data_IF_172375165081
#
_entry.id   IF_172375165081
#
_cell.length_a   1.000
_cell.length_b   1.000
_cell.length_c   1.000
_cell.angle_alpha   90.00
_cell.angle_beta   90.00
_cell.angle_gamma   90.00
#
_symmetry.space_group_name_H-M   'P 1'
#
loop_
_entity.id
_entity.type
_entity.pdbx_description
1 polymer ?
#
# COMPACT_ATOMS: atom_id res chain seq x y z
N UNK A 1 70.36 7.73 -33.63
CA UNK A 1 69.46 6.86 -32.49
C UNK A 1 68.53 8.39 -31.61
N UNK A 2 67.49 8.09 -32.14
CA UNK A 2 66.69 8.68 -31.38
C UNK A 2 65.49 8.26 -30.59
N UNK A 3 65.36 8.24 -28.87
CA UNK A 3 64.79 7.49 -28.07
C UNK A 3 63.16 7.53 -28.19
N UNK A 4 62.36 6.81 -28.32
CA UNK A 4 61.08 6.97 -28.34
C UNK A 4 60.62 6.89 -26.37
N UNK A 5 60.40 8.05 -25.99
CA UNK A 5 59.20 8.66 -24.56
C UNK A 5 57.97 7.93 -24.91
N UNK A 6 57.84 6.39 -24.43
CA UNK A 6 56.17 6.10 -24.44
C UNK A 6 56.08 6.62 -22.53
N UNK A 7 55.13 7.09 -22.94
CA UNK A 7 54.46 7.95 -21.53
C UNK A 7 53.24 7.04 -21.12
N UNK A 8 53.43 6.26 -19.97
CA UNK A 8 52.46 5.78 -19.90
C UNK A 8 51.35 5.91 -18.79
N UNK A 9 50.07 6.38 -19.44
CA UNK A 9 49.26 6.71 -18.13
C UNK A 9 48.39 6.04 -17.97
N UNK A 10 49.08 5.98 -16.14
CA UNK A 10 48.22 4.99 -14.95
C UNK A 10 46.98 5.46 -14.97
N UNK A 11 46.27 4.65 -15.61
CA UNK A 11 44.37 4.79 -15.29
C UNK A 11 44.83 4.03 -13.46
N UNK A 12 44.14 5.29 -12.41
CA UNK A 12 43.77 4.61 -10.91
C UNK A 12 42.59 4.81 -11.04
N UNK A 13 41.99 3.27 -10.77
CA UNK A 13 40.63 2.77 -10.69
C UNK A 13 40.76 3.55 -9.35
N UNK A 14 39.48 4.02 -8.55
CA UNK A 14 38.99 4.61 -7.94
C UNK A 14 37.49 3.52 -7.32
N UNK A 15 38.38 3.25 -6.11
CA UNK A 15 37.55 1.67 -5.90
C UNK A 15 36.41 3.16 -5.22
N UNK A 16 34.99 3.15 -5.12
CA UNK A 16 34.52 3.46 -4.24
C UNK A 16 33.90 2.42 -2.70
N UNK A 17 34.55 3.12 -1.81
CA UNK A 17 34.33 2.19 -0.75
C UNK A 17 32.68 2.06 -0.47
N UNK A 18 32.64 1.00 -0.13
CA UNK A 18 31.60 0.12 0.43
C UNK A 18 31.19 1.26 1.70
N UNK A 19 29.73 2.25 0.91
CA UNK A 19 29.30 3.04 2.41
C UNK A 19 28.05 2.12 2.88
N UNK A 20 28.21 0.95 3.19
CA UNK A 20 27.23 0.09 3.68
C UNK A 20 28.56 -0.34 4.84
N UNK A 21 27.86 -0.33 6.19
CA UNK A 21 28.95 -0.68 6.97
C UNK A 21 28.62 -2.63 7.54
N UNK A 22 29.61 -2.80 7.53
CA UNK A 22 29.53 -4.63 7.90
C UNK A 22 29.32 -4.41 9.86
N UNK A 23 28.48 -5.36 10.20
CA UNK A 23 28.15 -5.34 11.30
C UNK A 23 28.37 -6.66 11.75
N UNK A 24 28.97 -7.24 13.31
CA UNK A 24 29.13 -8.47 13.61
C UNK A 24 28.22 -8.35 15.00
N UNK A 25 27.78 -9.25 15.63
CA UNK A 25 27.68 -9.38 16.98
C UNK A 25 28.24 -8.99 18.36
N UNK A 26 29.75 -8.67 17.49
CA UNK A 26 30.84 -7.56 18.94
C UNK A 26 30.37 -6.53 18.33
N UNK A 27 30.02 -6.17 17.60
CA UNK A 27 30.34 -4.31 17.11
C UNK A 27 28.62 -3.72 16.78
N UNK A 28 27.67 -4.88 17.02
CA UNK A 28 25.66 -4.34 16.33
C UNK A 28 25.71 -3.11 17.30
N UNK A 29 25.59 -3.49 18.35
CA UNK A 29 25.06 -2.74 19.67
C UNK A 29 25.42 -1.10 19.36
N UNK A 30 26.72 -0.84 19.68
CA UNK A 30 27.93 -0.10 19.69
C UNK A 30 27.96 1.02 18.11
N UNK A 31 27.65 0.22 17.35
CA UNK A 31 27.72 1.00 15.88
C UNK A 31 26.35 1.51 15.30
N UNK A 32 24.93 0.62 15.89
CA UNK A 32 23.79 1.31 15.45
C UNK A 32 23.92 2.54 16.26
N UNK A 33 24.20 2.79 17.73
CA UNK A 33 23.91 3.62 18.80
C UNK A 33 24.50 5.12 18.04
N UNK A 34 25.24 5.04 17.76
CA UNK A 34 26.09 6.15 17.18
C UNK A 34 25.20 6.62 16.14
N UNK A 35 23.83 6.51 15.72
CA UNK A 35 23.24 6.69 14.21
C UNK A 35 22.11 7.19 14.77
N UNK A 36 21.18 8.09 14.55
CA UNK A 36 19.81 8.49 15.37
C UNK A 36 18.84 7.32 14.37
N UNK A 37 19.07 6.94 12.99
CA UNK A 37 18.57 6.18 12.35
C UNK A 37 19.25 5.50 11.43
N UNK A 38 19.12 4.11 11.50
CA UNK A 38 20.15 3.10 10.41
C UNK A 38 18.95 2.15 9.92
N UNK A 39 19.13 1.51 8.49
CA UNK A 39 18.39 0.70 7.99
C UNK A 39 19.46 -0.53 7.78
N UNK A 40 18.96 -1.86 8.52
CA UNK A 40 19.91 -3.03 8.73
C UNK A 40 19.63 -3.80 7.75
N UNK A 41 20.63 -4.66 7.05
CA UNK A 41 20.12 -5.87 5.89
C UNK A 41 20.63 -7.21 6.63
N UNK A 42 19.68 -7.93 7.14
CA UNK A 42 20.09 -9.03 7.56
C UNK A 42 20.21 -10.30 6.19
N UNK A 43 20.82 -10.65 5.91
CA UNK A 43 21.12 -11.86 5.18
C UNK A 43 21.77 -12.83 4.68
N UNK A 44 22.11 -13.52 4.00
CA UNK A 44 22.88 -14.83 3.72
C UNK A 44 23.57 -15.05 2.54
N UNK A 45 25.22 -15.21 2.30
CA UNK A 45 25.89 -14.90 0.80
C UNK A 45 25.34 -15.59 -0.06
N UNK A 46 24.71 -16.78 0.18
CA UNK A 46 24.43 -17.93 -1.17
C UNK A 46 22.84 -17.37 -1.49
N UNK A 47 21.82 -16.12 -0.71
CA UNK A 47 21.01 -16.12 -1.37
C UNK A 47 20.42 -15.50 -2.25
N UNK A 48 19.74 -15.64 -3.23
CA UNK A 48 19.48 -15.31 -4.73
C UNK A 48 18.87 -13.68 -4.43
N UNK A 49 17.68 -13.76 -3.43
CA UNK A 49 17.24 -12.40 -3.56
C UNK A 49 18.11 -11.36 -2.44
N UNK A 50 19.00 -11.90 -1.90
CA UNK A 50 20.46 -10.85 -1.32
C UNK A 50 20.97 -10.49 -2.18
N UNK A 51 21.49 -11.38 -3.29
CA UNK A 51 22.33 -10.84 -3.86
C UNK A 51 21.80 -9.89 -5.34
N UNK A 52 20.67 -9.35 -5.03
CA UNK A 52 19.62 -9.36 -6.25
C UNK A 52 19.34 -7.60 -5.45
N UNK A 53 19.54 -7.49 -4.18
CA UNK A 53 19.39 -6.25 -3.50
C UNK A 53 20.05 -5.54 -3.19
N UNK A 54 21.25 -6.29 -2.73
CA UNK A 54 23.00 -5.45 -2.51
C UNK A 54 23.27 -4.90 -3.31
N UNK A 55 23.54 -4.69 -4.51
CA UNK A 55 23.62 -3.53 -5.52
C UNK A 55 22.82 -2.18 -5.17
N UNK A 56 21.53 -2.39 -4.99
CA UNK A 56 20.41 -1.12 -4.95
C UNK A 56 20.70 -0.58 -3.20
N UNK A 57 20.84 -1.41 -2.61
CA UNK A 57 20.85 -1.29 -1.03
C UNK A 57 22.41 -0.35 -0.57
N UNK A 58 23.65 -0.99 -1.81
CA UNK A 58 24.69 0.33 -1.44
C UNK A 58 24.49 1.61 -2.40
N UNK A 59 23.71 1.62 -3.22
CA UNK A 59 23.13 2.86 -4.08
C UNK A 59 22.93 3.71 -3.45
N UNK A 60 21.87 2.96 -2.37
CA UNK A 60 20.64 3.72 -1.48
C UNK A 60 21.97 4.39 -0.23
N UNK A 61 22.51 3.34 -0.01
CA UNK A 61 23.58 4.03 1.18
C UNK A 61 23.89 5.22 0.80
N UNK A 62 24.82 5.38 -0.32
CA UNK A 62 25.77 6.76 -0.77
C UNK A 62 24.80 7.23 -0.79
N UNK A 63 23.08 8.06 -0.86
CA UNK A 63 22.48 8.88 -1.23
C UNK A 63 21.83 8.94 -0.02
N UNK A 64 22.02 8.14 1.16
CA UNK A 64 20.89 8.42 2.75
C UNK A 64 22.23 8.74 3.71
N UNK A 65 23.56 8.78 3.30
CA UNK A 65 24.96 8.81 4.10
C UNK A 65 24.43 10.74 4.08
N UNK A 66 24.16 11.11 2.58
CA UNK A 66 24.42 12.89 2.75
C UNK A 66 22.97 13.04 2.79
N UNK A 67 21.96 12.40 3.45
CA UNK A 67 20.62 13.18 3.93
C UNK A 67 20.79 13.91 5.22
N UNK A 68 19.62 14.82 5.41
CA UNK A 68 19.54 15.34 6.35
C UNK A 68 18.60 15.22 7.33
N UNK A 69 18.13 14.71 8.49
CA UNK A 69 19.15 13.59 9.04
C UNK A 69 20.06 12.61 8.65
N UNK A 70 21.45 12.23 8.35
CA UNK A 70 21.63 11.37 7.95
C UNK A 70 21.20 9.27 8.06
N UNK A 71 21.32 8.94 7.14
CA UNK A 71 20.74 7.67 7.55
C UNK A 71 21.75 6.77 7.27
N UNK A 72 22.38 5.67 8.04
CA UNK A 72 23.31 4.77 8.16
C UNK A 72 22.57 3.57 7.58
N UNK A 73 23.48 3.18 6.97
CA UNK A 73 22.88 1.64 5.85
C UNK A 73 23.72 0.29 6.40
N UNK A 74 23.34 -0.60 7.28
CA UNK A 74 24.38 -1.91 7.60
C UNK A 74 24.05 -3.01 7.03
N UNK A 75 24.64 -4.07 7.28
CA UNK A 75 24.47 -5.42 6.49
C UNK A 75 25.06 -6.22 8.16
N UNK A 76 24.09 -7.70 8.16
CA UNK A 76 24.79 -8.39 9.47
C UNK A 76 24.78 -9.99 8.31
N UNK A 77 25.60 -10.39 8.27
CA UNK A 77 25.59 -11.77 7.84
C UNK A 77 25.30 -13.32 8.92
N UNK A 78 23.97 -13.37 8.78
CA UNK A 78 23.48 -14.02 9.69
C UNK A 78 23.99 -15.93 9.49
N UNK A 79 25.23 -16.09 8.84
CA UNK A 79 25.69 -17.39 8.50
C UNK A 79 27.17 -17.52 9.21
N UNK A 80 27.84 -16.37 9.39
CA UNK A 80 28.87 -16.06 10.28
C UNK A 80 28.71 -15.36 11.30
N UNK A 81 29.34 -13.92 11.61
CA UNK A 81 29.32 -13.03 12.90
C UNK A 81 28.43 -12.41 13.01
N UNK A 82 27.37 -12.80 12.60
CA UNK A 82 26.26 -12.03 12.91
C UNK A 82 24.86 -12.76 13.47
N UNK A 83 25.45 -14.38 13.68
CA UNK A 83 24.07 -15.41 14.02
C UNK A 83 23.45 -14.92 14.97
N UNK A 84 24.17 -13.93 16.34
CA UNK A 84 23.43 -13.91 17.75
C UNK A 84 22.79 -12.71 17.55
N UNK A 85 23.11 -11.80 16.80
CA UNK A 85 22.14 -10.85 16.31
C UNK A 85 21.14 -10.96 15.80
N UNK A 86 21.31 -11.85 14.37
CA UNK A 86 19.87 -12.31 13.68
C UNK A 86 18.82 -13.39 14.57
N UNK A 87 19.34 -13.85 15.29
CA UNK A 87 18.33 -14.57 16.22
C UNK A 87 17.49 -13.68 17.50
N UNK A 88 18.54 -12.62 18.17
CA UNK A 88 17.76 -11.93 18.50
C UNK A 88 17.33 -11.06 17.99
N UNK A 89 16.80 -10.36 16.72
CA UNK A 89 15.69 -9.59 16.36
C UNK A 89 14.81 -10.70 15.33
N UNK A 90 14.61 -12.11 15.59
CA UNK A 90 13.81 -12.93 15.70
C UNK A 90 14.12 -12.84 13.26
N UNK A 91 15.26 -13.26 12.81
CA UNK A 91 15.65 -13.14 11.15
C UNK A 91 14.81 -14.89 11.04
N UNK A 92 13.45 -14.92 10.07
CA UNK A 92 13.64 -16.71 9.92
C UNK A 92 13.58 -16.35 7.91
N UNK A 93 14.05 -15.43 7.53
CA UNK A 93 14.25 -15.23 6.26
C UNK A 93 14.94 -14.32 5.59
N UNK A 94 16.10 -14.16 4.04
CA UNK A 94 16.44 -13.67 3.52
C UNK A 94 16.27 -13.36 2.04
N UNK A 95 16.58 -11.34 2.05
CA UNK A 95 16.54 -10.84 3.13
C UNK A 95 15.99 -10.00 3.87
N UNK A 96 15.52 -10.08 5.16
CA UNK A 96 15.76 -9.14 6.22
C UNK A 96 15.70 -7.84 6.64
N UNK A 97 14.97 -6.85 6.01
CA UNK A 97 15.56 -5.45 6.25
C UNK A 97 14.97 -4.77 7.49
N UNK A 98 15.43 -4.04 8.39
CA UNK A 98 14.76 -3.59 9.73
C UNK A 98 15.86 -2.31 10.19
N UNK A 99 14.48 -1.46 10.84
CA UNK A 99 15.06 0.34 11.16
C UNK A 99 15.15 -0.16 12.55
N UNK A 100 16.29 0.53 13.19
CA UNK A 100 16.48 1.23 13.61
C UNK A 100 16.79 2.42 14.40
N UNK A 101 16.06 3.03 15.22
CA UNK A 101 16.46 4.45 15.68
C UNK A 101 16.73 4.17 17.25
N UNK A 102 18.14 5.15 17.35
CA UNK A 102 18.63 5.59 18.67
C UNK A 102 18.55 4.12 18.83
N UNK A 103 20.04 3.50 18.28
CA UNK A 103 20.01 1.90 18.87
C UNK A 103 18.40 0.97 19.01
N UNK A 104 17.53 1.46 19.15
CA UNK A 104 16.50 0.25 19.42
C UNK A 104 15.72 0.02 18.04
N UNK A 105 15.61 -1.17 18.06
CA UNK A 105 14.28 -1.61 16.91
C UNK A 105 12.87 -0.57 16.92
N UNK A 106 12.70 -0.11 15.66
CA UNK A 106 11.73 0.31 15.61
C UNK A 106 10.96 -0.64 14.89
N UNK A 107 11.03 -0.92 13.55
CA UNK A 107 9.77 -1.51 12.76
C UNK A 107 10.95 -2.42 11.81
N UNK A 108 10.03 -3.42 10.97
CA UNK A 108 10.28 -4.04 9.81
C UNK A 108 10.31 -2.80 8.42
N UNK A 109 11.04 -3.39 7.71
CA UNK A 109 11.08 -2.48 6.57
C UNK A 109 10.65 -3.20 5.75
N UNK A 110 8.97 -2.16 4.94
CA UNK A 110 8.42 -3.26 4.10
C UNK A 110 8.09 -2.30 3.13
N UNK A 111 8.70 -1.50 2.55
CA UNK A 111 9.39 -0.89 1.28
C UNK A 111 9.96 -1.07 -0.36
N UNK A 112 10.34 -0.99 -1.35
CA UNK A 112 10.47 -1.28 -2.07
C UNK A 112 12.06 -1.70 -2.35
N UNK A 113 12.63 -2.40 -3.24
CA UNK A 113 14.01 -3.20 -2.65
C UNK A 113 15.08 -2.16 -3.74
N UNK A 114 14.41 -1.44 -5.00
CA UNK A 114 15.40 -0.83 -5.64
C UNK A 114 15.75 0.92 -4.85
N UNK A 115 17.21 1.16 -5.26
CA UNK A 115 17.50 2.22 -4.49
C UNK A 115 16.62 3.64 -4.44
N UNK A 116 15.80 3.86 -4.91
CA UNK A 116 15.03 5.12 -5.09
C UNK A 116 13.66 4.87 -4.13
N UNK A 117 13.45 3.46 -3.92
CA UNK A 117 12.67 3.21 -3.23
C UNK A 117 12.79 3.42 -1.77
N UNK A 118 14.17 2.62 -1.87
CA UNK A 118 14.65 3.28 -0.20
C UNK A 118 15.03 4.13 0.22
N UNK A 119 15.98 5.16 -0.33
CA UNK A 119 16.10 6.26 -0.56
C UNK A 119 14.30 7.17 -0.09
N UNK A 120 14.00 7.06 -0.75
CA UNK A 120 12.29 7.34 -0.84
C UNK A 120 11.81 7.33 0.47
N UNK A 121 11.46 5.86 1.13
CA UNK A 121 11.44 5.65 2.30
C UNK A 121 11.64 6.19 3.27
N UNK A 122 13.15 5.67 3.26
CA UNK A 122 14.09 6.28 4.50
C UNK A 122 14.52 7.88 4.78
N UNK A 123 14.43 8.19 3.68
CA UNK A 123 14.00 9.85 4.22
C UNK A 123 12.51 10.63 4.61
N UNK A 124 11.50 9.79 4.58
CA UNK A 124 10.29 9.78 5.32
C UNK A 124 10.31 9.80 6.32
N UNK A 125 11.32 8.45 6.99
CA UNK A 125 11.84 7.69 8.09
C UNK A 125 12.29 9.07 9.02
N UNK A 126 13.37 9.62 8.43
CA UNK A 126 13.94 10.34 9.34
C UNK A 126 13.90 12.22 9.32
N UNK A 127 13.25 12.35 8.52
CA UNK A 127 12.48 14.34 8.45
C UNK A 127 11.77 14.10 9.44
N UNK A 128 11.78 15.50 9.20
CA UNK A 128 10.94 16.03 10.83
C UNK A 128 9.38 15.55 10.19
N UNK A 129 8.60 14.79 11.67
CA UNK A 129 7.28 14.26 11.49
C UNK A 129 6.43 15.22 10.75
N UNK A 130 6.77 16.27 10.65
CA UNK A 130 5.99 17.51 10.20
C UNK A 130 7.00 18.54 9.51
N UNK A 131 7.04 19.18 7.95
CA UNK A 131 7.27 19.43 7.19
C UNK A 131 7.40 21.11 7.68
N UNK A 132 8.35 21.84 8.62
CA UNK A 132 8.30 23.10 8.29
C UNK A 132 8.09 23.97 7.23
N UNK A 133 7.10 24.87 6.68
CA UNK A 133 6.45 25.67 5.92
C UNK A 133 7.16 26.93 6.03
N UNK A 134 8.50 27.91 6.31
CA UNK A 134 9.45 28.70 6.42
C UNK A 134 9.19 30.21 5.19
N UNK A 135 8.33 29.77 4.37
CA UNK A 135 8.29 30.81 3.17
C UNK A 135 7.21 30.22 2.38
N UNK A 136 6.34 31.12 1.65
CA UNK A 136 5.49 30.91 0.89
C UNK A 136 5.66 29.61 -0.56
N UNK A 137 7.12 30.19 -1.33
CA UNK A 137 7.49 28.98 -1.95
C UNK A 137 8.01 27.92 -1.78
N UNK A 138 8.31 27.21 -0.50
CA UNK A 138 8.35 26.31 0.15
C UNK A 138 7.16 25.06 0.33
N UNK A 139 5.83 26.08 0.90
CA UNK A 139 4.55 26.06 0.81
C UNK A 139 3.73 25.60 -0.19
N UNK A 140 4.04 26.74 -1.36
CA UNK A 140 3.51 26.23 -2.66
C UNK A 140 4.44 24.80 -3.24
N UNK A 141 5.93 24.48 -3.17
CA UNK A 141 6.20 23.38 -3.71
C UNK A 141 5.81 22.06 -3.00
N UNK A 142 5.66 22.24 -1.33
CA UNK A 142 5.03 20.87 -0.90
C UNK A 142 3.55 20.87 -1.07
N UNK A 143 2.48 21.55 -1.37
CA UNK A 143 1.22 21.48 -2.11
C UNK A 143 1.09 20.96 -3.37
N UNK A 144 2.21 21.03 -4.38
CA UNK A 144 2.22 20.78 -6.31
C UNK A 144 2.88 19.67 -6.37
N UNK A 145 2.99 19.11 -5.03
CA UNK A 145 3.35 17.06 -5.24
C UNK A 145 2.17 16.79 -5.15
N UNK A 146 2.05 14.95 -6.01
CA UNK A 146 1.29 14.75 -6.64
C UNK A 146 0.44 13.88 -5.19
N UNK A 147 1.02 13.99 -3.91
CA UNK A 147 0.23 13.46 -2.65
C UNK A 147 -0.87 14.26 -2.31
N UNK A 148 -1.30 13.65 -1.54
CA UNK A 148 -2.15 14.34 -0.36
C UNK A 148 -1.39 15.51 0.66
N UNK A 149 -1.50 16.73 0.51
CA UNK A 149 -0.77 17.68 2.08
C UNK A 149 -1.70 17.63 3.55
N UNK A 150 -1.08 17.99 4.13
CA UNK A 150 -1.66 17.88 5.53
C UNK A 150 -1.04 19.16 5.97
N UNK A 151 -1.48 20.08 6.28
CA UNK A 151 -0.79 21.12 6.22
C UNK A 151 -1.23 21.70 8.26
N UNK A 152 -0.85 22.21 9.07
CA UNK A 152 -1.17 23.36 10.25
C UNK A 152 -0.60 24.32 9.75
N UNK A 153 -1.38 25.65 10.23
CA UNK A 153 -1.01 26.69 10.03
C UNK A 153 -1.70 27.77 11.35
N UNK A 154 -0.33 27.96 11.62
CA UNK A 154 -0.73 28.69 13.43
C UNK A 154 0.64 29.41 14.03
N UNK A 155 0.63 28.94 15.34
CA UNK A 155 1.64 29.21 16.37
C UNK A 155 2.18 27.57 16.99
N UNK A 156 3.09 27.54 17.14
CA UNK A 156 3.56 26.30 17.86
C UNK A 156 3.16 26.43 19.57
N UNK A 157 2.14 27.05 20.32
CA UNK A 157 1.97 27.44 21.37
C UNK A 157 0.50 26.84 21.15
N UNK A 158 -0.22 26.59 20.59
CA UNK A 158 -1.27 25.95 20.06
C UNK A 158 -1.87 24.53 20.64
N UNK A 159 -2.51 24.28 20.98
CA UNK A 159 -3.67 22.58 21.66
C UNK A 159 -3.40 21.97 20.46
N UNK A 160 -4.09 22.68 19.28
CA UNK A 160 -3.82 22.12 18.19
C UNK A 160 -2.90 21.53 17.18
N UNK A 161 -1.66 22.71 17.56
CA UNK A 161 -0.45 22.07 17.14
C UNK A 161 0.30 20.95 17.93
N UNK A 162 -0.07 21.06 19.38
CA UNK A 162 0.74 19.91 19.45
C UNK A 162 0.39 18.01 19.34
N UNK A 163 -1.39 18.47 19.23
CA UNK A 163 -2.30 17.13 19.01
C UNK A 163 -1.91 16.94 17.41
N UNK A 164 -1.46 18.05 16.29
CA UNK A 164 -1.18 17.93 15.06
C UNK A 164 0.26 17.48 15.24
N UNK A 165 0.99 17.97 16.03
CA UNK A 165 2.18 17.43 15.43
C UNK A 165 2.84 15.82 15.92
N UNK A 166 1.90 15.05 17.11
CA UNK A 166 1.72 14.25 17.82
C UNK A 166 1.26 12.99 16.69
N UNK A 167 -0.02 13.39 15.68
CA UNK A 167 -0.54 12.45 14.46
C UNK A 167 0.51 12.29 13.69
N UNK A 168 1.00 13.32 13.74
CA UNK A 168 2.18 13.76 12.60
C UNK A 168 2.93 12.49 12.99
N UNK A 169 3.56 12.43 14.07
CA UNK A 169 5.08 11.84 14.73
C UNK A 169 4.24 9.93 14.31
N UNK A 170 3.16 10.05 14.71
CA UNK A 170 2.62 8.35 14.66
C UNK A 170 2.48 7.89 13.14
N UNK A 171 1.83 9.03 12.46
CA UNK A 171 1.15 8.70 10.91
C UNK A 171 2.33 9.08 9.57
N UNK A 172 3.80 9.54 9.75
CA UNK A 172 4.95 9.96 9.29
C UNK A 172 5.42 9.28 7.91
N UNK A 173 5.37 7.95 8.02
CA UNK A 173 5.24 6.85 6.87
C UNK A 173 3.94 6.83 6.48
N UNK A 174 2.88 7.06 6.31
CA UNK A 174 1.71 6.87 5.64
C UNK A 174 1.17 8.47 5.15
N UNK A 175 1.04 9.07 5.27
CA UNK A 175 0.86 10.56 5.40
C UNK A 175 1.81 11.36 5.04
N UNK A 176 1.98 12.58 4.29
CA UNK A 176 2.60 13.58 4.25
C UNK A 176 1.97 15.09 4.85
N UNK A 177 2.90 15.16 5.98
CA UNK A 177 2.49 16.53 7.07
C UNK A 177 3.69 17.36 6.90
N UNK A 178 2.79 18.93 7.11
CA UNK A 178 3.82 19.91 6.95
C UNK A 178 2.93 20.85 8.22
N UNK A 179 3.70 22.10 8.51
CA UNK A 179 3.35 22.89 9.43
C UNK A 179 3.63 24.13 9.19
N UNK A 180 3.33 25.31 9.34
CA UNK A 180 3.00 26.88 9.03
C UNK A 180 3.60 27.72 9.96
N UNK A 181 4.24 28.20 10.48
CA UNK A 181 4.26 29.08 11.99
C UNK A 181 4.71 30.69 11.17
N UNK A 182 5.16 30.89 9.86
CA UNK A 182 5.41 31.84 9.13
C UNK A 182 3.88 32.77 8.97
N UNK A 183 3.99 33.68 9.42
CA UNK A 183 3.03 35.03 9.12
C UNK A 183 2.27 34.96 7.40
N UNK A 184 3.33 35.13 6.76
CA UNK A 184 3.29 35.05 5.34
C UNK A 184 2.35 33.74 4.54
N UNK A 185 2.95 32.93 4.65
CA UNK A 185 2.19 31.91 4.61
C UNK A 185 0.99 31.67 5.32
N UNK A 186 0.81 31.51 6.47
CA UNK A 186 -0.23 31.36 6.92
C UNK A 186 -1.65 32.03 6.56
N UNK A 187 -1.15 34.07 6.25
CA UNK A 187 -1.88 35.25 5.32
C UNK A 187 -2.43 34.01 3.83
N UNK A 188 -1.14 34.03 3.34
CA UNK A 188 -1.66 32.97 1.97
C UNK A 188 -2.69 32.45 1.83
N UNK A 189 -2.59 31.49 2.44
CA UNK A 189 -3.55 29.98 3.03
C UNK A 189 -4.82 30.54 3.75
N UNK A 190 -4.87 31.66 4.23
CA UNK A 190 -5.98 32.21 4.66
C UNK A 190 -6.11 31.41 6.05
N UNK A 191 -5.28 30.87 6.84
CA UNK A 191 -5.64 30.24 8.23
C UNK A 191 -5.31 30.38 8.91
N UNK A 192 -5.63 30.16 10.03
CA UNK A 192 -4.40 30.64 11.75
C UNK A 192 -5.27 29.45 12.52
N UNK A 193 -4.39 29.01 13.42
CA UNK A 193 -4.61 27.77 14.28
C UNK A 193 -5.64 26.66 13.45
N UNK A 194 -5.28 26.30 12.81
CA UNK A 194 -6.15 25.02 11.82
C UNK A 194 -5.42 24.08 11.17
N UNK A 195 -5.95 22.80 10.88
CA UNK A 195 -5.11 21.78 10.04
C UNK A 195 -6.42 21.41 9.11
N UNK A 196 -5.27 21.57 7.70
CA UNK A 196 -6.28 21.33 6.75
C UNK A 196 -5.18 20.55 5.82
N UNK A 197 -6.57 19.72 4.87
CA UNK A 197 -6.25 18.46 4.26
C UNK A 197 -6.09 19.28 2.59
N UNK A 198 -4.64 19.22 1.64
CA UNK A 198 -5.23 19.34 0.60
C UNK A 198 -4.90 18.19 -0.28
N UNK A 199 -6.03 17.94 -1.53
CA UNK A 199 -6.01 17.17 -2.38
C UNK A 199 -4.83 17.18 -3.57
N UNK A 200 -4.17 16.69 -4.11
CA UNK A 200 -3.09 16.98 -5.61
C UNK A 200 -4.19 17.30 -6.50
N UNK A 201 -3.57 18.49 -7.31
CA UNK A 201 -3.96 18.99 -8.33
C UNK A 201 -4.95 18.41 -9.43
N UNK A 202 -3.56 17.05 -9.18
CA UNK A 202 -4.51 16.00 -10.65
C UNK A 202 -5.99 15.36 -10.15
N UNK A 203 -6.03 15.20 -8.95
CA UNK A 203 -7.48 14.77 -8.73
C UNK A 203 -8.35 16.02 -8.38
N UNK A 204 -8.44 17.00 -8.46
CA UNK A 204 -9.96 17.93 -7.89
C UNK A 204 -10.25 18.04 -9.04
N UNK A 205 -11.76 18.38 -8.42
CA UNK A 205 -12.99 17.58 -9.40
C UNK A 205 -13.97 18.95 -8.91
N UNK A 206 -15.19 19.10 -9.40
CA UNK A 206 -15.83 19.78 -8.88
C UNK A 206 -17.61 18.99 -8.08
N UNK A 207 -17.34 17.90 -7.31
CA UNK A 207 -17.96 16.81 -7.02
C UNK A 207 -17.33 16.98 -5.12
N UNK A 208 -16.41 17.57 -4.95
CA UNK A 208 -15.59 17.53 -3.43
C UNK A 208 -15.09 18.43 -3.16
N UNK A 209 -14.51 19.28 -2.32
CA UNK A 209 -13.59 20.95 -2.24
C UNK A 209 -12.35 19.80 -2.84
N UNK A 210 -11.60 21.21 -3.02
CA UNK A 210 -9.88 20.86 -3.32
C UNK A 210 -9.21 20.53 -1.99
N UNK A 211 -9.53 21.16 -0.79
CA UNK A 211 -9.14 21.51 0.16
C UNK A 211 -10.29 20.95 1.76
N UNK A 212 -10.23 20.87 3.06
CA UNK A 212 -10.79 20.13 3.53
C UNK A 212 -9.86 21.05 5.24
N UNK A 213 -11.00 21.69 5.51
CA UNK A 213 -10.65 22.05 6.95
C UNK A 213 -11.25 21.04 8.40
N UNK A 214 -10.25 21.43 9.21
CA UNK A 214 -10.09 20.43 10.42
C UNK A 214 -11.51 21.64 11.49
N UNK A 215 -12.23 21.16 11.68
CA UNK A 215 -13.82 22.32 12.63
C UNK A 215 -13.67 21.69 13.92
N UNK A 216 -13.10 20.55 14.12
CA UNK A 216 -13.98 19.99 15.32
C UNK A 216 -12.95 20.37 16.62
N UNK A 217 -13.37 21.18 17.68
CA UNK A 217 -13.05 21.43 19.01
C UNK A 217 -12.53 19.88 20.07
N UNK A 218 -12.86 19.15 19.54
CA UNK A 218 -12.61 18.26 20.29
C UNK A 218 -11.23 17.35 19.82
N UNK A 219 -9.70 18.22 19.93
CA UNK A 219 -8.73 17.91 19.40
C UNK A 219 -7.90 16.42 19.17
N UNK A 220 -7.80 15.78 20.13
CA UNK A 220 -6.51 14.78 19.89
C UNK A 220 -7.20 13.37 19.70
N UNK A 221 -8.42 12.89 19.52
CA UNK A 221 -8.77 11.94 18.32
C UNK A 221 -9.18 12.16 17.38
N UNK A 222 -9.58 13.32 17.30
CA UNK A 222 -10.35 13.96 16.34
C UNK A 222 -9.78 14.34 14.44
N UNK A 223 -8.27 14.96 15.33
CA UNK A 223 -7.75 15.24 14.09
C UNK A 223 -7.42 14.08 13.57
N UNK A 224 -6.85 12.83 13.91
CA UNK A 224 -6.13 11.42 13.31
C UNK A 224 -7.92 11.13 12.65
N UNK A 225 -8.88 11.01 13.24
CA UNK A 225 -10.35 10.62 12.48
C UNK A 225 -10.45 11.33 11.14
N UNK A 226 -10.48 12.78 11.44
CA UNK A 226 -10.81 13.45 10.32
C UNK A 226 -9.89 13.27 9.12
N UNK A 227 -8.41 13.08 9.24
CA UNK A 227 -7.39 13.02 8.08
C UNK A 227 -7.95 11.58 7.61
N UNK A 228 -8.63 10.27 8.36
CA UNK A 228 -8.68 9.04 7.62
C UNK A 228 -9.66 9.20 6.99
N UNK A 229 -11.11 9.70 7.60
CA UNK A 229 -12.42 10.35 6.82
C UNK A 229 -12.05 11.10 5.56
N UNK A 230 -11.20 11.96 5.09
CA UNK A 230 -11.30 13.12 4.44
C UNK A 230 -10.01 12.55 2.95
N UNK A 231 -8.98 11.74 3.46
CA UNK A 231 -7.91 11.38 2.98
C UNK A 231 -7.97 11.30 1.85
N UNK A 232 -8.98 10.38 0.97
CA UNK A 232 -9.42 9.54 -0.04
C UNK A 232 -10.32 10.36 -1.29
N UNK A 233 -11.01 11.01 -0.73
CA UNK A 233 -12.10 12.44 -0.67
C UNK A 233 -13.30 10.77 -1.26
N UNK A 234 -13.97 11.42 -2.01
CA UNK A 234 -15.60 10.89 -2.21
C UNK A 234 -15.40 9.60 -3.52
N UNK A 235 -14.37 9.73 -4.20
CA UNK A 235 -13.51 8.52 -5.07
C UNK A 235 -12.21 7.85 -4.93
N UNK A 236 -11.88 7.58 -4.39
CA UNK A 236 -10.08 7.33 -4.07
C UNK A 236 -9.56 6.75 -5.13
N UNK A 237 -8.11 7.41 -5.39
CA UNK A 237 -7.58 6.38 -6.06
C UNK A 237 -6.50 5.16 -5.20
N UNK A 238 -6.77 4.38 -5.58
CA UNK A 238 -6.24 3.18 -5.12
C UNK A 238 -5.87 2.72 -5.54
N UNK A 239 -4.38 2.20 -4.71
CA UNK A 239 -3.26 1.63 -5.31
C UNK A 239 -2.78 0.53 -4.32
N UNK A 240 -2.07 -0.70 -4.93
CA UNK A 240 -2.07 -1.85 -3.91
C UNK A 240 -1.18 -1.34 -2.56
N UNK A 241 -0.43 -0.19 -2.49
CA UNK A 241 -0.17 0.23 -0.82
C UNK A 241 -1.60 0.99 0.15
N UNK A 242 -2.28 1.67 -0.88
CA UNK A 242 -3.79 1.95 0.09
C UNK A 242 -4.76 1.23 0.08
N UNK A 243 -4.84 -0.47 -0.48
CA UNK A 243 -6.03 -1.12 -0.58
C UNK A 243 -6.65 -1.28 0.60
N UNK A 244 -5.42 -1.68 1.93
CA UNK A 244 -6.31 -1.61 3.03
C UNK A 244 -7.26 -0.63 3.57
N UNK A 245 -6.95 0.50 3.14
CA UNK A 245 -7.66 2.07 3.57
C UNK A 245 -8.97 1.91 3.13
N UNK A 246 -9.74 0.99 2.39
CA UNK A 246 -10.98 1.04 2.02
C UNK A 246 -11.89 -0.21 2.46
N UNK A 247 -12.63 0.15 3.39
CA UNK A 247 -13.41 -0.99 4.21
C UNK A 247 -14.77 -1.09 3.36
N UNK A 248 -15.19 -2.45 3.74
CA UNK A 248 -16.35 -2.96 3.46
C UNK A 248 -17.63 -1.75 4.30
N UNK A 249 -18.24 -1.85 3.82
CA UNK A 249 -19.26 -1.84 2.13
C UNK A 249 -18.18 -0.66 0.94
N UNK A 250 -18.09 -1.29 -0.23
CA UNK A 250 -17.12 -0.46 -1.06
C UNK A 250 -17.40 -0.81 -2.14
N UNK A 251 -17.27 0.09 -3.39
CA UNK A 251 -17.28 0.01 -4.37
C UNK A 251 -16.22 0.52 -5.66
N UNK A 252 -15.71 -0.26 -6.28
CA UNK A 252 -13.75 -0.33 -6.56
C UNK A 252 -14.54 -0.33 -8.42
N UNK A 253 -13.89 0.62 -9.18
CA UNK A 253 -14.01 1.15 -10.47
C UNK A 253 -12.53 0.73 -10.86
N UNK A 254 -12.33 -0.52 -11.81
CA UNK A 254 -11.15 -1.17 -12.24
C UNK A 254 -10.74 -0.44 -13.79
N UNK A 255 -10.09 0.38 -14.55
CA UNK A 255 -9.38 0.47 -15.46
C UNK A 255 -8.29 1.22 -15.98
N UNK A 256 -7.76 1.57 -16.87
CA UNK A 256 -6.48 1.75 -17.12
C UNK A 256 -6.40 3.37 -16.41
N UNK A 257 -6.01 3.10 -14.94
CA UNK A 257 -5.37 4.41 -14.37
C UNK A 257 -4.54 4.77 -14.93
N UNK A 258 -3.70 6.16 -15.21
CA UNK A 258 -2.28 6.83 -15.87
C UNK A 258 -2.60 8.02 -15.38
N UNK A 259 -2.44 8.63 -13.91
CA UNK A 259 -1.71 9.96 -13.74
C UNK A 259 -0.72 10.45 -14.37
N UNK A 260 0.30 9.88 -14.68
CA UNK A 260 2.08 10.09 -15.26
C UNK A 260 1.00 10.43 -16.49
N UNK A 261 0.92 9.65 -17.71
CA UNK A 261 0.63 9.86 -18.77
C UNK A 261 -0.50 10.67 -19.44
N UNK A 262 -1.39 9.92 -19.02
CA UNK A 262 -2.99 10.61 -19.36
C UNK A 262 -3.91 10.44 -18.20
N UNK A 263 -3.34 11.27 -17.49
CA UNK A 263 -4.36 12.50 -16.41
C UNK A 263 -5.56 12.53 -16.96
N UNK A 264 -6.16 13.05 -18.24
CA UNK A 264 -6.88 13.62 -18.59
C UNK A 264 -8.29 12.48 -18.95
N UNK A 265 -7.22 11.22 -19.62
CA UNK A 265 -8.15 10.39 -19.57
C UNK A 265 -8.77 9.60 -18.09
N UNK A 266 -8.09 8.91 -17.41
CA UNK A 266 -8.02 8.80 -16.09
C UNK A 266 -8.90 9.43 -15.24
N UNK A 267 -9.10 11.36 -15.62
CA UNK A 267 -10.37 12.06 -14.76
C UNK A 267 -11.65 12.00 -15.63
N UNK A 268 -11.20 11.44 -16.82
CA UNK A 268 -12.84 11.59 -17.08
C UNK A 268 -13.54 10.41 -16.87
N UNK A 269 -13.50 9.34 -16.72
CA UNK A 269 -13.50 7.90 -15.86
C UNK A 269 -14.14 7.91 -14.54
N UNK A 270 -12.95 8.46 -13.88
CA UNK A 270 -13.40 8.85 -12.60
C UNK A 270 -14.78 9.84 -12.05
N UNK A 271 -14.75 11.27 -13.06
CA UNK A 271 -15.30 12.22 -12.89
C UNK A 271 -16.97 11.84 -12.98
N UNK A 272 -16.87 10.84 -13.56
CA UNK A 272 -18.32 9.49 -14.22
C UNK A 272 -19.00 8.77 -13.26
N UNK A 273 -18.19 8.14 -12.26
CA UNK A 273 -17.92 7.69 -10.85
C UNK A 273 -17.92 8.48 -9.91
N UNK A 274 -17.54 9.34 -9.60
CA UNK A 274 -17.69 10.93 -8.84
C UNK A 274 -19.36 11.37 -9.20
N UNK A 275 -19.92 11.54 -9.87
CA UNK A 275 -21.00 12.21 -10.67
C UNK A 275 -22.06 11.34 -9.96
N UNK A 276 -22.12 9.86 -10.33
CA UNK A 276 -23.54 9.09 -9.48
C UNK A 276 -22.93 8.87 -8.21
N UNK A 277 -21.57 8.36 -7.56
CA UNK A 277 -21.07 8.41 -6.02
C UNK A 277 -21.63 9.10 -5.57
N UNK A 278 -21.62 10.52 -5.46
CA UNK A 278 -22.09 11.79 -4.39
C UNK A 278 -23.40 11.51 -3.75
N UNK A 279 -23.99 10.66 -4.89
CA UNK A 279 -25.73 10.72 -4.20
C UNK A 279 -25.64 9.36 -2.99
N UNK A 280 -24.68 8.22 -3.20
CA UNK A 280 -23.93 6.75 -2.20
C UNK A 280 -23.32 6.90 -1.22
N UNK A 281 -22.65 7.94 -1.65
CA UNK A 281 -21.65 8.71 -0.31
C UNK A 281 -21.29 8.11 1.41
N UNK A 282 -23.03 8.28 1.62
CA UNK A 282 -23.12 7.28 2.91
C UNK A 282 -23.67 5.75 3.18
N UNK A 283 -23.35 5.32 2.16
CA UNK A 283 -23.91 3.73 2.06
C UNK A 283 -22.65 3.39 1.26
N UNK A 284 -21.60 3.28 0.74
CA UNK A 284 -20.50 3.25 0.49
C UNK A 284 -19.17 3.62 0.27
N UNK A 285 -18.08 3.55 0.47
CA UNK A 285 -16.65 3.97 -0.14
C UNK A 285 -16.77 3.56 -1.56
N UNK A 286 -16.25 4.23 -1.88
CA UNK A 286 -15.84 4.52 -3.42
C UNK A 286 -14.45 4.43 -3.84
N UNK A 287 -13.84 3.58 -5.07
CA UNK A 287 -12.39 3.88 -5.41
C UNK A 287 -12.27 3.84 -6.72
N UNK A 288 -11.43 4.15 -7.51
CA UNK A 288 -10.96 3.76 -8.71
C UNK A 288 -9.36 3.18 -8.34
N UNK A 289 -9.30 2.65 -9.48
CA UNK A 289 -8.14 1.04 -9.40
C UNK A 289 -7.83 1.02 -10.52
N UNK A 290 -6.28 1.18 -10.91
CA UNK A 290 -5.62 0.20 -12.16
C UNK A 290 -6.20 -0.82 -11.92
N UNK A 291 -7.18 -1.59 -13.11
CA UNK A 291 -6.87 -2.73 -13.87
C UNK A 291 -5.86 -3.94 -13.74
N UNK A 292 -5.10 -3.50 -14.33
CA UNK A 292 -3.17 -4.03 -14.20
C UNK A 292 -2.78 -4.59 -13.22
N UNK A 293 -2.74 -3.59 -12.37
CA UNK A 293 -2.31 -3.66 -11.25
C UNK A 293 -3.17 -4.27 -9.77
N UNK A 294 -3.70 -4.28 -10.31
CA UNK A 294 -5.22 -5.02 -9.56
C UNK A 294 -5.70 -6.44 -10.52
N UNK A 295 -5.25 -6.97 -11.00
CA UNK A 295 -5.88 -8.03 -11.77
C UNK A 295 -5.63 -9.33 -10.85
N UNK A 296 -5.24 -9.72 -10.10
CA UNK A 296 -5.70 -10.90 -8.94
C UNK A 296 -6.23 -10.50 -8.08
N UNK A 297 -7.08 -9.44 -7.81
CA UNK A 297 -7.91 -8.87 -7.41
C UNK A 297 -9.40 -9.41 -7.98
N UNK A 298 -9.13 -8.67 -9.52
CA UNK A 298 -10.08 -8.88 -10.34
C UNK A 298 -10.47 -10.69 -10.68
N UNK A 299 -9.17 -11.50 -10.73
CA UNK A 299 -9.30 -12.89 -11.13
C UNK A 299 -10.57 -13.09 -9.65
N UNK A 300 -10.59 -12.88 -8.54
CA UNK A 300 -11.44 -13.16 -7.31
C UNK A 300 -12.65 -12.70 -7.59
N UNK A 301 -12.79 -11.70 -8.07
CA UNK A 301 -14.22 -11.27 -8.88
C UNK A 301 -14.76 -12.66 -9.90
N UNK A 302 -13.60 -12.97 -10.98
CA UNK A 302 -14.05 -13.99 -11.97
C UNK A 302 -13.79 -13.56 -13.03
N UNK A 303 -13.11 -12.30 -13.32
CA UNK A 303 -12.74 -11.16 -14.22
C UNK A 303 -11.55 -11.44 -14.74
N UNK A 304 -10.40 -12.79 -15.58
CA UNK A 304 -9.56 -13.48 -15.84
C UNK A 304 -8.47 -12.61 -16.76
N UNK A 305 -10.16 -11.90 -17.93
CA UNK A 305 -9.13 -10.43 -18.95
C UNK A 305 -10.40 -9.22 -18.56
N UNK A 306 -9.65 -7.98 -18.27
CA UNK A 306 -10.36 -6.97 -18.69
C UNK A 306 -10.30 -6.18 -19.64
N UNK A 307 -11.15 -6.37 -21.08
CA UNK A 307 -10.53 -5.70 -22.42
C UNK A 307 -11.25 -4.38 -22.35
N UNK A 308 -10.78 -3.71 -23.45
CA UNK A 308 -10.92 -2.34 -23.56
C UNK A 308 -11.01 -1.33 -22.37
N UNK A 309 -10.92 0.09 -22.59
CA UNK A 309 -11.05 1.33 -21.73
C UNK A 309 -11.89 1.72 -20.89
N UNK A 310 -13.57 0.97 -20.87
CA UNK A 310 -14.22 1.06 -20.12
C UNK A 310 -13.77 0.73 -18.70
N UNK A 311 -14.29 1.51 -17.55
CA UNK A 311 -14.61 0.54 -16.24
C UNK A 311 -15.38 -0.57 -16.31
N UNK A 312 -15.12 -1.45 -15.62
CA UNK A 312 -15.55 -2.66 -15.24
C UNK A 312 -15.95 -2.17 -13.55
N UNK A 313 -16.59 -2.70 -12.89
CA UNK A 313 -17.42 -2.07 -11.25
C UNK A 313 -17.10 -3.91 -10.70
N UNK A 314 -16.90 -3.62 -9.61
CA UNK A 314 -16.84 -4.58 -8.53
C UNK A 314 -17.09 -3.84 -6.98
N UNK A 315 -17.91 -4.60 -6.27
CA UNK A 315 -18.56 -4.23 -4.88
C UNK A 315 -18.24 -5.43 -3.78
N UNK A 316 -17.77 -4.57 -2.79
CA UNK A 316 -18.02 -5.81 -1.36
C UNK A 316 -19.36 -5.45 -0.52
N UNK A 317 -20.63 -6.20 0.14
CA UNK A 317 -21.25 -5.50 1.01
C UNK A 317 -20.38 -5.31 2.45
N UNK A 318 -21.37 -5.43 3.19
CA UNK A 318 -20.89 -5.06 4.46
C UNK A 318 -20.35 -6.54 5.57
N UNK A 319 -21.18 -7.82 4.48
CA UNK A 319 -20.66 -9.30 5.05
C UNK A 319 -19.51 -9.30 3.90
N UNK A 320 -18.72 -8.81 2.98
CA UNK A 320 -17.60 -9.10 2.77
C UNK A 320 -17.86 -10.05 1.26
N UNK A 321 -19.25 -10.08 1.18
CA UNK A 321 -19.49 -10.69 0.31
C UNK A 321 -19.38 -9.86 -1.11
N UNK A 322 -18.61 -10.68 -2.54
CA UNK A 322 -18.42 -9.66 -3.42
C UNK A 322 -19.73 -9.51 -4.87
N UNK A 323 -19.53 -8.63 -5.35
CA UNK A 323 -20.51 -8.46 -6.54
C UNK A 323 -19.71 -7.49 -7.81
N UNK A 324 -20.72 -8.03 -9.25
CA UNK A 324 -19.97 -7.49 -10.14
C UNK A 324 -20.76 -7.03 -11.00
N UNK A 325 -20.52 -5.89 -11.73
CA UNK A 325 -22.03 -5.32 -12.33
C UNK A 325 -21.47 -5.82 -13.73
N UNK A 326 -22.39 -6.91 -14.84
CA UNK A 326 -22.79 -7.17 -15.31
C UNK A 326 -22.52 -6.34 -16.88
N UNK A 327 -23.44 -5.44 -16.46
CA UNK A 327 -23.57 -4.46 -17.74
C UNK A 327 -22.59 -3.33 -18.34
N UNK A 328 -22.24 -2.77 -18.89
CA UNK A 328 -20.95 -2.40 -19.91
C UNK A 328 -21.10 -0.75 -18.60
N UNK A 329 -20.02 -0.29 -18.34
CA UNK A 329 -20.50 1.04 -17.47
C UNK A 329 -20.67 2.26 -18.46
N UNK A 330 -21.99 2.91 -17.96
CA UNK A 330 -22.47 4.06 -18.70
C UNK A 330 -23.18 4.25 -17.18
N UNK A 331 -23.02 6.14 -16.71
CA UNK A 331 -23.42 6.55 -15.49
C UNK A 331 -25.27 5.75 -15.47
N UNK A 332 -25.52 5.86 -16.14
CA UNK A 332 -26.98 5.46 -15.69
C UNK A 332 -26.83 3.74 -15.35
N UNK A 333 -26.29 2.61 -15.89
CA UNK A 333 -26.23 1.22 -15.85
C UNK A 333 -25.25 1.03 -14.53
N UNK A 334 -24.46 1.86 -13.46
CA UNK A 334 -23.57 2.36 -12.66
C UNK A 334 -24.69 2.31 -11.50
N UNK A 335 -25.23 3.86 -11.97
CA UNK A 335 -26.50 4.10 -11.13
C UNK A 335 -27.77 3.20 -10.19
N UNK A 336 -28.13 1.87 -11.70
CA UNK A 336 -29.00 0.96 -11.62
C UNK A 336 -28.10 0.24 -10.31
N UNK A 337 -26.67 -0.09 -10.80
CA UNK A 337 -26.21 -1.67 -9.77
C UNK A 337 -26.49 -1.06 -8.30
N UNK A 338 -25.90 0.18 -8.17
CA UNK A 338 -25.77 1.05 -6.54
C UNK A 338 -26.78 0.79 -6.37
N UNK A 339 -28.22 0.99 -6.82
CA UNK A 339 -29.38 0.84 -6.15
C UNK A 339 -29.33 -0.44 -6.06
N UNK A 340 -29.36 -1.93 -6.64
CA UNK A 340 -29.50 -2.92 -6.50
C UNK A 340 -28.73 -3.62 -5.32
N UNK A 341 -27.71 -3.06 -5.68
CA UNK A 341 -26.68 -3.46 -4.35
C UNK A 341 -27.16 -2.89 -3.18
N UNK A 342 -27.90 -1.53 -3.27
CA UNK A 342 -28.15 -1.39 -1.86
C UNK A 342 -29.80 -1.60 -1.26
N UNK A 343 -30.30 -1.79 -2.25
CA UNK A 343 -31.18 -2.72 -1.64
C UNK A 343 -31.04 -4.48 -1.57
N UNK A 344 -30.11 -5.03 -1.68
CA UNK A 344 -29.60 -6.13 -1.50
C UNK A 344 -30.44 -7.42 -2.68
N UNK A 345 -30.96 -6.77 -3.75
CA UNK A 345 -31.39 -7.30 -4.73
C UNK A 345 -30.53 -8.02 -5.73
N UNK A 346 -28.93 -7.93 -5.70
CA UNK A 346 -28.32 -8.43 -6.12
C UNK A 346 -27.54 -9.58 -5.42
N UNK A 347 -27.49 -10.54 -6.29
CA UNK A 347 -26.60 -12.19 -6.01
C UNK A 347 -25.07 -12.20 -6.23
N UNK A 348 -24.49 -12.33 -4.94
CA UNK A 348 -23.22 -12.29 -4.89
C UNK A 348 -22.52 -13.33 -5.70
N UNK A 349 -21.34 -12.42 -6.30
CA UNK A 349 -20.56 -13.17 -6.85
C UNK A 349 -19.76 -14.35 -6.27
N UNK A 350 -20.14 -15.88 -6.99
CA UNK A 350 -19.10 -16.97 -5.93
C UNK A 350 -18.58 -17.80 -6.79
N UNK A 351 -17.35 -17.91 -6.91
CA UNK A 351 -16.19 -18.56 -7.68
C UNK A 351 -16.54 -20.34 -7.23
N UNK A 352 -17.13 -20.76 -8.58
CA UNK A 352 -17.84 -21.99 -8.66
C UNK A 352 -17.81 -22.49 -10.13
N UNK A 353 -17.76 -23.53 -10.23
CA UNK A 353 -17.55 -24.64 -11.27
C UNK A 353 -19.77 -24.58 -11.39
N UNK A 354 -20.18 -24.99 -12.86
CA UNK A 354 -21.26 -25.72 -12.94
C UNK A 354 -21.48 -26.43 -12.43
N UNK A 355 -22.92 -26.50 -11.67
CA UNK A 355 -23.79 -27.37 -10.81
C UNK A 355 -23.74 -28.94 -11.58
N UNK A 356 -22.70 -29.95 -11.53
CA UNK A 356 -23.11 -30.77 -12.45
C UNK A 356 -24.38 -31.97 -11.65
N UNK A 357 -24.73 -32.58 -12.79
CA UNK A 357 -25.44 -33.94 -12.73
C UNK A 357 -25.21 -34.32 -11.35
N UNK A 358 -25.92 -35.23 -10.82
CA UNK A 358 -25.76 -36.04 -9.17
C UNK A 358 -26.06 -37.29 -9.80
N UNK A 359 -24.86 -38.01 -10.02
CA UNK A 359 -25.28 -39.51 -10.41
C UNK A 359 -24.33 -40.62 -10.31
N UNK A 360 -24.24 -40.15 -9.41
CA UNK A 360 -23.13 -41.02 -8.45
C UNK A 360 -23.40 -41.05 -6.69
N UNK A 361 -22.51 -42.47 -6.26
CA UNK A 361 -22.61 -42.60 -5.11
C UNK A 361 -21.81 -41.37 -3.73
N UNK A 362 -21.25 -40.16 -4.56
CA UNK A 362 -20.46 -39.66 -3.83
C UNK A 362 -21.12 -38.23 -4.36
N UNK A 363 -21.86 -37.43 -4.06
CA UNK A 363 -22.60 -36.12 -4.61
C UNK A 363 -21.19 -35.13 -4.89
N UNK A 364 -20.97 -34.44 -6.13
CA UNK A 364 -20.39 -33.21 -6.09
C UNK A 364 -20.60 -32.04 -5.69
N UNK A 365 -19.94 -31.67 -4.56
CA UNK A 365 -20.17 -29.94 -3.99
C UNK A 365 -19.40 -28.91 -4.77
N UNK A 366 -19.92 -28.50 -5.40
CA UNK A 366 -19.33 -27.34 -5.84
C UNK A 366 -19.62 -25.40 -5.33
N UNK A 367 -19.18 -24.72 -5.76
CA UNK A 367 -19.78 -23.08 -4.65
C UNK A 367 -21.16 -23.04 -4.83
N UNK A 368 -21.72 -22.96 -5.89
CA UNK A 368 -23.43 -23.21 -6.15
C UNK A 368 -24.34 -23.78 -5.11
N UNK A 369 -24.12 -25.04 -4.79
CA UNK A 369 -24.99 -26.03 -4.13
C UNK A 369 -24.31 -26.77 -3.05
N UNK A 370 -23.17 -26.00 -2.66
CA UNK A 370 -22.21 -26.57 -1.84
C UNK A 370 -23.29 -26.32 -0.17
N UNK A 371 -23.96 -25.26 -0.27
CA UNK A 371 -24.91 -24.79 0.96
C UNK A 371 -26.07 -25.85 1.05
N UNK A 372 -27.28 -26.02 0.19
CA UNK A 372 -27.87 -26.91 -0.54
C UNK A 372 -27.57 -28.37 0.42
N UNK A 373 -26.24 -28.77 -0.22
CA UNK A 373 -25.63 -30.30 -0.44
C UNK A 373 -24.95 -30.56 0.96
N UNK A 374 -24.21 -29.30 1.94
CA UNK A 374 -23.46 -29.91 2.85
C UNK A 374 -24.17 -29.10 4.25
N UNK A 375 -24.33 -27.52 4.43
CA UNK A 375 -24.28 -27.02 5.25
C UNK A 375 -25.45 -26.87 6.37
N UNK A 376 -26.75 -26.87 5.53
CA UNK A 376 -28.34 -26.73 5.29
C UNK A 376 -28.79 -28.15 4.71
N UNK A 377 -28.16 -29.47 4.51
CA UNK A 377 -28.99 -30.59 3.91
C UNK A 377 -30.36 -31.19 5.00
N UNK A 378 -29.61 -30.95 6.25
CA UNK A 378 -30.69 -30.94 7.20
C UNK A 378 -29.74 -32.97 7.78
N UNK A 379 -29.03 -33.27 7.00
CA UNK A 379 -28.44 -34.64 7.20
C UNK A 379 -26.91 -34.26 7.38
N UNK A 380 -26.26 -35.33 8.20
CA UNK A 380 -24.42 -35.38 8.83
C UNK A 380 -24.25 -35.57 7.20
N UNK A 381 -23.03 -34.68 6.77
CA UNK A 381 -22.32 -34.41 5.49
C UNK A 381 -20.48 -35.03 5.81
N UNK A 382 -20.15 -35.86 5.41
CA UNK A 382 -18.48 -35.87 5.16
C UNK A 382 -18.04 -35.60 3.68
N UNK A 383 -17.57 -34.74 3.98
CA UNK A 383 -17.27 -33.75 2.83
C UNK A 383 -15.22 -33.91 2.59
N UNK A 384 -14.86 -34.55 1.34
CA UNK A 384 -13.81 -34.56 0.87
C UNK A 384 -13.56 -33.04 -0.08
N UNK A 385 -12.33 -32.25 0.46
CA UNK A 385 -11.88 -31.09 -0.03
C UNK A 385 -10.37 -31.46 -1.23
N UNK A 386 -10.76 -31.51 -2.14
CA UNK A 386 -9.36 -32.04 -2.97
C UNK A 386 -9.11 -30.86 -4.11
N UNK A 387 -7.67 -31.36 -4.40
CA UNK A 387 -6.83 -30.50 -5.38
C UNK A 387 -6.84 -31.81 -7.11
N UNK A 388 -7.48 -31.62 -8.17
CA UNK A 388 -7.34 -32.33 -9.16
C UNK A 388 -5.61 -32.85 -9.46
N UNK A 389 -4.67 -31.71 -9.08
CA UNK A 389 -3.20 -32.50 -9.32
C UNK A 389 -2.59 -33.14 -7.71
N UNK A 390 -3.34 -33.08 -6.58
CA UNK A 390 -2.70 -33.87 -5.74
C UNK A 390 -2.65 -35.46 -5.86
N UNK A 391 -1.49 -36.15 -5.81
CA UNK A 391 -1.65 -37.81 -6.00
C UNK A 391 -2.18 -38.37 -4.34
N UNK A 392 -2.10 -37.51 -3.33
CA UNK A 392 -2.71 -38.13 -2.66
C UNK A 392 -4.28 -38.35 -3.04
N UNK A 393 -5.10 -37.20 -3.13
CA UNK A 393 -6.30 -37.35 -3.38
C UNK A 393 -6.69 -38.10 -4.30
N UNK A 394 -6.26 -38.37 -5.56
CA UNK A 394 -5.91 -39.69 -6.26
C UNK A 394 -6.46 -40.91 -5.94
N UNK A 395 -5.27 -41.44 -4.80
CA UNK A 395 -5.35 -42.48 -3.96
C UNK A 395 -6.39 -42.66 -3.42
N UNK A 396 -7.17 -41.53 -2.71
CA UNK A 396 -8.22 -41.37 -1.70
C UNK A 396 -9.32 -42.15 -2.69
N UNK A 397 -9.75 -41.27 -3.45
CA UNK A 397 -10.92 -41.46 -4.62
C UNK A 397 -11.44 -42.72 -4.98
N UNK A 398 -10.92 -44.01 -5.21
CA UNK A 398 -10.99 -45.40 -4.99
C UNK A 398 -12.40 -45.65 -3.69
N UNK A 399 -11.25 -45.51 -2.56
CA UNK A 399 -12.13 -45.81 -1.36
C UNK A 399 -12.86 -45.13 -0.82
N UNK A 400 -13.35 -43.64 -1.03
CA UNK A 400 -14.12 -42.52 -0.81
C UNK A 400 -15.15 -43.35 -1.66
N UNK A 401 -15.23 -43.10 -2.71
CA UNK A 401 -16.48 -43.98 -3.98
C UNK A 401 -17.03 -45.09 -3.32
N UNK A 402 -16.00 -46.09 -2.96
CA UNK A 402 -16.77 -47.52 -1.85
C UNK A 402 -17.46 -46.73 -1.05
N UNK A 403 -17.28 -46.20 -0.24
CA UNK A 403 -17.45 -45.77 0.97
C UNK A 403 -19.17 -45.38 1.03
N UNK A 404 -19.20 -43.81 -0.31
CA UNK A 404 -20.16 -43.65 -0.79
C UNK A 404 -20.86 -44.38 -1.21
N UNK A 405 -20.88 -45.51 -1.42
CA UNK A 405 -21.48 -46.86 -2.32
C UNK A 405 -22.08 -47.94 -1.50
N UNK A 406 -21.86 -47.65 0.14
CA UNK A 406 -22.29 -48.39 1.41
C UNK A 406 -23.03 -47.86 2.25
N UNK A 407 -23.01 -46.71 1.97
CA UNK A 407 -23.45 -45.74 2.87
C UNK A 407 -24.78 -45.39 2.21
#
# INVERSE_FOLDING_TARGET
MMTRLLVFLALVAYVLADDVLDLTDSDFENKIGDHGTALIMFYAPWCGHCKRIKPEFEKASSTLKANDPPVMLGKVDCTEGGKDTCGKFSVSGYPTLKIFRDGELSSDYNGPREAAGIVKYMKAQVGPASKELKSVEIADAFLAKPEVGIVYFGEDSSALYEAFMKVANKNRETWNFAHSLDAAVNEKYGYSDKVVLFRPKHLHNKFEPASVVYEDSNIDKAVEAFIKVNYHGLVGHRTQDTMGDFPDPVVIAFYNLDYIKNVKGTNYWRNRVLKVAQNYAEDFKFAVANKDDFQNELNEYGLEFVAGDKPVVCARNSKSQKFVMSAEFSMESFEEFLKSLKAGELEPYLKSEPVPDQDGPVLVAVGKNFDELVTNSGRDALIEFYAPWCGHCKKLTPVYDELGEKL
#
